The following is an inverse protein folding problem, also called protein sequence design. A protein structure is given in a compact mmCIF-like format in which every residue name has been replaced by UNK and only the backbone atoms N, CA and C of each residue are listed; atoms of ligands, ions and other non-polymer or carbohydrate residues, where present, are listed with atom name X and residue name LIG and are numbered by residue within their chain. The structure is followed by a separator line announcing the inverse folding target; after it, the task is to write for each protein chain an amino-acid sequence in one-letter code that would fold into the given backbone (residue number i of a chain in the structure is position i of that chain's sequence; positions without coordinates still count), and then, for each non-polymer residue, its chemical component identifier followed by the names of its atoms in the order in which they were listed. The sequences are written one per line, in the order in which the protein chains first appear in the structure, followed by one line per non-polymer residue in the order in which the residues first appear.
data_IF_999788090631
#
_entry.id   IF_999788090631
#
_cell.length_a   1.000
_cell.length_b   1.000
_cell.length_c   1.000
_cell.angle_alpha   90.00
_cell.angle_beta   90.00
_cell.angle_gamma   90.00
#
_symmetry.space_group_name_H-M   'P 1'
#
loop_
_entity.id
_entity.type
_entity.pdbx_description
1 polymer ?
#
# COMPACT_ATOMS: atom_id res chain seq x y z
N UNK A 1 -4.02 9.85 11.50
CA UNK A 1 -5.02 8.99 12.23
C UNK A 1 -3.74 7.66 13.18
N UNK A 2 -2.93 7.31 12.33
CA UNK A 2 -2.53 6.13 13.51
C UNK A 2 -1.80 6.67 14.14
N UNK A 3 -0.54 7.83 13.41
CA UNK A 3 1.01 8.54 13.61
C UNK A 3 -0.02 9.58 14.46
N UNK A 4 -0.55 10.10 13.99
CA UNK A 4 -1.36 11.09 15.58
C UNK A 4 -1.59 10.37 16.59
N UNK A 5 -2.53 9.13 16.28
CA UNK A 5 -2.63 8.64 17.76
C UNK A 5 -1.58 7.80 18.59
N UNK A 6 -0.19 7.80 17.59
CA UNK A 6 0.62 7.39 18.70
C UNK A 6 1.67 8.72 19.15
N UNK A 7 1.85 9.75 18.46
CA UNK A 7 2.45 10.98 18.62
C UNK A 7 3.90 10.79 18.24
N UNK A 8 3.52 10.43 16.80
CA UNK A 8 4.62 10.48 16.02
C UNK A 8 5.22 11.47 15.42
N UNK A 9 6.37 12.05 15.32
CA UNK A 9 6.56 13.25 14.02
C UNK A 9 6.79 12.89 13.05
N UNK A 10 5.69 12.48 11.94
CA UNK A 10 6.10 12.35 10.80
C UNK A 10 5.62 12.70 9.86
N UNK A 11 6.15 14.35 9.14
CA UNK A 11 5.11 15.30 8.78
C UNK A 11 4.41 15.13 7.63
N UNK A 12 5.20 13.82 6.67
CA UNK A 12 4.43 13.66 5.32
C UNK A 12 5.24 12.27 5.41
N UNK A 13 4.34 11.71 4.49
CA UNK A 13 4.43 10.41 3.66
C UNK A 13 4.21 10.72 2.05
N UNK A 14 5.12 10.10 1.04
CA UNK A 14 4.76 10.12 0.24
C UNK A 14 4.90 8.48 -0.33
N UNK A 15 3.99 7.90 -1.16
CA UNK A 15 3.57 6.65 -1.64
C UNK A 15 3.42 6.79 -3.32
N UNK A 16 4.73 6.11 -4.02
CA UNK A 16 4.63 5.74 -5.57
C UNK A 16 4.38 4.49 -5.36
N UNK A 17 3.26 4.16 -6.34
CA UNK A 17 2.74 2.97 -6.86
C UNK A 17 2.59 2.85 -8.18
N UNK A 18 3.12 1.76 -8.72
CA UNK A 18 3.22 1.12 -10.02
C UNK A 18 2.49 0.18 -10.44
N UNK A 19 2.09 0.27 -11.60
CA UNK A 19 0.98 -1.48 -12.04
C UNK A 19 1.73 -1.82 -13.57
N UNK A 20 2.36 -2.77 -13.46
CA UNK A 20 2.85 -3.58 -14.41
C UNK A 20 2.15 -5.06 -14.64
N UNK A 21 2.07 -4.97 -15.72
CA UNK A 21 1.48 -6.57 -16.88
C UNK A 21 2.41 -7.41 -16.38
N UNK A 22 2.09 -8.86 -16.59
CA UNK A 22 3.02 -9.73 -16.97
C UNK A 22 2.16 -10.55 -17.34
N UNK A 23 3.00 -10.75 -19.11
CA UNK A 23 2.22 -11.69 -20.08
C UNK A 23 2.67 -13.19 -19.93
N UNK A 24 4.06 -13.53 -19.59
CA UNK A 24 4.69 -14.54 -19.66
C UNK A 24 4.11 -15.64 -18.52
N UNK A 25 2.66 -16.36 -18.95
CA UNK A 25 1.76 -17.19 -18.16
C UNK A 25 0.06 -17.13 -18.09
N UNK A 26 0.04 -16.65 -16.86
CA UNK A 26 -1.31 -16.06 -16.91
C UNK A 26 -1.14 -14.77 -16.63
N UNK A 27 -1.91 -14.05 -17.61
CA UNK A 27 -2.34 -12.56 -17.49
C UNK A 27 -2.03 -12.14 -15.61
N UNK A 28 -0.70 -11.52 -15.07
CA UNK A 28 -1.00 -11.38 -13.79
C UNK A 28 -0.37 -9.32 -13.85
N UNK A 29 -1.43 -9.01 -12.60
CA UNK A 29 -1.16 -7.63 -12.63
C UNK A 29 -0.50 -6.90 -11.70
N UNK A 30 0.84 -6.86 -11.93
CA UNK A 30 1.65 -6.61 -10.34
C UNK A 30 1.66 -5.49 -9.98
N UNK A 31 1.29 -4.87 -8.65
CA UNK A 31 1.63 -3.77 -8.26
C UNK A 31 2.12 -3.12 -7.19
N UNK A 32 3.27 -1.99 -7.82
CA UNK A 32 4.56 -1.79 -6.74
C UNK A 32 4.73 -0.96 -5.74
N UNK A 33 4.90 -0.67 -4.73
CA UNK A 33 4.79 0.26 -4.20
C UNK A 33 5.82 0.65 -3.01
N UNK A 34 5.96 1.82 -3.77
CA UNK A 34 7.49 2.33 -2.34
C UNK A 34 7.19 3.65 -1.77
N UNK A 35 6.99 3.02 -0.44
CA UNK A 35 6.78 4.76 0.48
C UNK A 35 8.04 5.04 1.41
N UNK A 36 7.82 6.40 1.20
CA UNK A 36 9.06 7.19 1.35
C UNK A 36 8.80 8.24 2.33
N UNK A 37 9.30 8.88 3.47
CA UNK A 37 9.42 9.70 4.35
C UNK A 37 9.83 11.07 4.61
N UNK A 38 10.03 11.96 4.85
CA UNK A 38 9.92 13.07 4.86
C UNK A 38 11.40 13.00 5.72
N UNK A 39 11.35 12.97 6.76
CA UNK A 39 12.23 12.47 8.48
C UNK A 39 12.59 11.46 8.34
N UNK A 40 13.72 10.66 9.35
CA UNK A 40 13.98 9.92 9.78
C UNK A 40 13.41 9.05 10.52
N UNK A 41 12.74 7.69 10.43
CA UNK A 41 11.81 6.90 11.10
C UNK A 41 12.66 5.55 11.70
N UNK A 42 12.11 5.15 12.98
CA UNK A 42 12.79 3.81 13.42
C UNK A 42 12.44 2.41 12.81
N UNK A 43 13.31 1.64 12.64
CA UNK A 43 12.90 0.06 11.83
C UNK A 43 11.60 0.01 12.87
N UNK A 44 11.35 0.03 14.44
CA UNK A 44 10.22 -0.35 14.91
C UNK A 44 8.86 0.28 14.31
N UNK A 45 8.87 1.81 13.86
CA UNK A 45 7.58 2.87 13.15
C UNK A 45 7.91 2.66 11.79
N UNK A 46 8.90 1.77 10.77
CA UNK A 46 8.95 1.53 9.50
C UNK A 46 8.25 0.01 9.61
N UNK A 47 7.94 -0.70 10.12
CA UNK A 47 7.44 -2.37 10.47
C UNK A 47 6.07 -2.01 10.98
N UNK A 48 6.14 -1.14 11.71
CA UNK A 48 4.45 -0.80 12.30
C UNK A 48 3.50 -0.59 10.87
N UNK A 49 4.01 0.66 10.52
CA UNK A 49 3.40 1.52 8.95
C UNK A 49 3.43 0.70 8.08
N UNK A 50 4.27 -0.58 7.69
CA UNK A 50 3.87 -1.33 6.73
C UNK A 50 2.86 -2.86 7.32
N UNK A 51 2.72 -2.96 8.40
CA UNK A 51 1.76 -3.62 8.79
C UNK A 51 0.16 -3.09 8.84
N UNK A 52 0.14 -1.83 8.92
CA UNK A 52 -1.15 -0.67 8.64
C UNK A 52 -1.58 -0.55 7.24
N UNK A 53 -0.53 -0.66 6.44
CA UNK A 53 -0.77 -0.32 4.53
C UNK A 53 -0.92 -1.81 4.04
N UNK A 54 -0.55 -2.68 4.76
CA UNK A 54 -1.60 -4.10 4.35
C UNK A 54 -2.71 -4.26 4.79
N UNK A 55 -3.08 -3.85 5.77
CA UNK A 55 -4.33 -3.49 6.49
C UNK A 55 -5.43 -2.67 5.92
N UNK A 56 -5.03 -2.03 5.26
CA UNK A 56 -5.59 -0.80 4.63
C UNK A 56 -6.69 -1.38 3.89
N UNK A 57 -8.30 -1.11 3.31
CA UNK A 57 -9.09 -1.04 3.11
C UNK A 57 -8.90 -1.84 1.47
N UNK A 58 -7.80 -0.79 0.73
CA UNK A 58 -7.40 -0.97 -0.70
C UNK A 58 -6.65 -1.77 -1.10
N UNK A 59 -5.68 -2.29 0.24
CA UNK A 59 -4.87 -3.51 -0.18
C UNK A 59 -5.61 -4.91 0.25
N UNK A 60 -6.92 -4.75 0.81
CA UNK A 60 -7.76 -5.84 0.74
C UNK A 60 -8.25 -5.85 0.01
N UNK A 61 -9.02 -4.96 -0.73
CA UNK A 61 -9.34 -5.12 -2.15
C UNK A 61 -9.08 -6.03 -2.98
N UNK A 62 -7.48 -5.20 -3.25
CA UNK A 62 -6.58 -5.99 -4.31
C UNK A 62 -6.28 -7.36 -3.95
N UNK A 63 -5.97 -7.43 -2.91
CA UNK A 63 -5.91 -9.11 -2.38
C UNK A 63 -7.13 -10.07 -2.50
N UNK A 64 -8.44 -9.23 -2.57
CA UNK A 64 -9.57 -10.45 -2.37
C UNK A 64 -10.17 -10.58 -3.66
N UNK A 65 -11.46 -11.27 -3.52
CA UNK A 65 -12.34 -11.66 -4.80
C UNK A 65 -12.68 -10.52 -5.16
N UNK A 66 -12.50 -10.11 -6.49
CA UNK A 66 -13.08 -9.17 -7.11
C UNK A 66 -13.93 -9.90 -8.30
N UNK A 67 -15.45 -8.72 -8.40
CA UNK A 67 -16.45 -9.32 -9.38
C UNK A 67 -16.67 -8.15 -10.30
N UNK A 68 -16.27 -8.39 -11.22
CA UNK A 68 -16.50 -6.85 -12.23
C UNK A 68 -18.37 -7.25 -13.42
N UNK A 69 -18.86 -6.79 -13.07
CA UNK A 69 -20.13 -6.93 -14.03
C UNK A 69 -20.50 -5.99 -14.62
N UNK A 70 -20.91 -6.16 -16.03
CA UNK A 70 -20.74 -5.08 -17.06
C UNK A 70 -22.15 -5.24 -17.62
N UNK A 71 -22.63 -3.91 -17.70
CA UNK A 71 -23.98 -3.97 -18.39
C UNK A 71 -23.85 -2.63 -19.43
N UNK A 72 -24.53 -2.95 -20.52
CA UNK A 72 -24.61 -1.97 -21.68
C UNK A 72 -25.61 -1.36 -21.24
#
# INVERSE_FOLDING_TARGET
MYIDRKGWDIPEINIAVNAEQELEGEFETVFSRQITFSTEITTEQKERLIQIANKCPVSKILKGKITINTQL
#
